data_IF_003093091449
#
_entry.id   IF_003093091449
#
_cell.length_a   1.000
_cell.length_b   1.000
_cell.length_c   1.000
_cell.angle_alpha   90.00
_cell.angle_beta   90.00
_cell.angle_gamma   90.00
#
_symmetry.space_group_name_H-M   'P 1'
#
loop_
_entity.id
_entity.type
_entity.pdbx_description
1 polymer ?
#
# COMPACT_ATOMS: atom_id res chain seq x y z
N UNK A 1 22.74 -11.47 4.19
CA UNK A 1 22.79 -10.70 3.32
C UNK A 1 21.28 -10.27 2.19
N UNK A 2 20.54 -10.40 2.28
CA UNK A 2 19.17 -10.05 2.26
C UNK A 2 18.45 -8.56 2.62
N UNK A 3 18.66 -8.43 3.62
CA UNK A 3 18.82 -6.68 4.44
C UNK A 3 19.31 -5.50 3.39
N UNK A 4 20.80 -5.88 3.11
CA UNK A 4 21.11 -5.30 2.48
C UNK A 4 21.30 -4.96 0.82
N UNK A 5 20.45 -5.71 0.47
CA UNK A 5 19.70 -5.80 -1.28
C UNK A 5 18.72 -4.81 -0.99
N UNK A 6 17.54 -5.37 -0.24
CA UNK A 6 15.84 -4.24 0.25
C UNK A 6 16.32 -2.90 0.13
N UNK A 7 17.37 -2.78 1.07
CA UNK A 7 18.22 -1.50 1.20
C UNK A 7 18.46 -0.81 -0.13
N UNK A 8 19.17 -1.58 -0.67
CA UNK A 8 19.78 -0.77 -2.11
C UNK A 8 18.44 -0.43 -2.70
N UNK A 9 17.97 -1.62 -2.91
CA UNK A 9 16.43 -1.77 -3.74
C UNK A 9 15.23 -0.65 -3.12
N UNK A 10 15.42 -0.09 -2.30
CA UNK A 10 14.62 1.19 -1.55
C UNK A 10 15.02 2.58 -1.64
N UNK A 11 16.41 2.87 -1.54
CA UNK A 11 16.83 3.89 -1.64
C UNK A 11 17.49 4.56 -3.22
N UNK A 12 18.29 3.42 -3.72
CA UNK A 12 19.37 3.72 -5.17
C UNK A 12 18.04 4.63 -6.03
N UNK A 13 17.04 3.40 -6.69
CA UNK A 13 16.49 4.10 -7.44
C UNK A 13 15.65 5.13 -8.09
N UNK A 14 15.29 5.66 -6.59
CA UNK A 14 14.62 7.08 -6.34
C UNK A 14 15.12 8.23 -6.01
N UNK A 15 16.31 7.88 -5.40
CA UNK A 15 17.69 8.81 -5.21
C UNK A 15 18.38 9.45 -6.24
N UNK A 16 18.78 8.13 -7.37
CA UNK A 16 19.31 8.00 -8.79
C UNK A 16 18.22 8.60 -9.66
N UNK A 17 16.63 8.80 -9.24
CA UNK A 17 16.33 9.21 -10.28
C UNK A 17 15.92 10.82 -10.36
N UNK A 18 15.38 10.76 -8.89
CA UNK A 18 16.19 12.65 -8.48
C UNK A 18 17.03 13.12 -9.27
N UNK A 19 18.05 12.35 -8.51
CA UNK A 19 19.43 13.05 -9.13
C UNK A 19 19.38 13.20 -11.18
N UNK A 20 19.26 12.06 -11.32
CA UNK A 20 19.02 12.41 -13.50
C UNK A 20 18.26 13.11 -13.29
N UNK A 21 17.13 13.16 -12.82
CA UNK A 21 15.86 14.32 -13.12
C UNK A 21 16.33 15.49 -12.75
N UNK A 22 17.04 16.01 -11.78
CA UNK A 22 17.80 17.24 -11.68
C UNK A 22 18.98 17.58 -12.52
N UNK A 23 20.08 16.76 -13.26
CA UNK A 23 20.64 16.93 -14.09
C UNK A 23 20.40 17.71 -15.29
N UNK A 24 19.23 16.60 -15.75
CA UNK A 24 18.55 16.60 -16.83
C UNK A 24 17.59 18.50 -17.19
N UNK A 25 16.99 18.64 -16.25
CA UNK A 25 16.73 20.25 -16.06
C UNK A 25 17.70 20.78 -15.78
N UNK A 26 18.61 21.01 -15.11
CA UNK A 26 19.55 21.80 -15.14
C UNK A 26 20.57 21.96 -16.29
N UNK A 27 20.32 21.21 -17.54
CA UNK A 27 20.77 20.89 -18.55
C UNK A 27 20.15 21.56 -19.62
N UNK A 28 18.53 21.55 -18.91
CA UNK A 28 17.69 22.06 -20.51
C UNK A 28 17.45 23.66 -20.39
N UNK A 29 17.75 24.14 -22.13
CA UNK A 29 17.48 25.39 -22.10
C UNK A 29 16.10 25.79 -21.32
N UNK A 30 15.79 25.88 -20.47
CA UNK A 30 14.75 26.36 -19.97
C UNK A 30 14.27 28.12 -19.56
N UNK A 31 13.10 28.55 -19.60
CA UNK A 31 12.77 30.18 -19.43
C UNK A 31 13.15 30.32 -18.06
N UNK A 32 14.08 31.72 -17.97
CA UNK A 32 14.47 32.21 -16.33
C UNK A 32 13.19 32.04 -15.10
N UNK A 33 11.42 31.99 -15.62
CA UNK A 33 10.66 31.94 -15.04
C UNK A 33 10.00 30.80 -15.90
N UNK A 34 9.67 29.92 -14.47
CA UNK A 34 8.68 28.73 -14.65
C UNK A 34 7.20 28.41 -14.18
N UNK A 35 6.38 28.43 -14.78
CA UNK A 35 5.27 27.55 -14.15
C UNK A 35 5.47 26.15 -12.90
N UNK A 36 5.09 26.87 -11.77
CA UNK A 36 5.41 26.11 -10.52
C UNK A 36 4.52 25.51 -9.87
N UNK A 37 3.03 26.58 -10.33
CA UNK A 37 2.03 25.92 -9.47
C UNK A 37 0.90 26.16 -10.37
N UNK A 38 -0.28 25.33 -10.37
CA UNK A 38 -1.74 25.64 -11.21
C UNK A 38 -2.68 25.78 -9.87
N UNK A 39 -3.55 26.61 -9.94
CA UNK A 39 -4.70 26.92 -9.18
C UNK A 39 -5.92 26.37 -9.35
N UNK A 40 -6.47 26.09 -8.82
CA UNK A 40 -8.15 25.22 -9.04
C UNK A 40 -8.81 25.81 -9.91
N UNK A 41 -8.61 26.57 -10.68
CA UNK A 41 -9.36 26.67 -11.97
C UNK A 41 -8.48 26.79 -13.41
N UNK A 42 -7.41 25.62 -13.59
CA UNK A 42 -6.29 24.84 -14.03
C UNK A 42 -5.46 25.92 -14.51
N UNK A 43 -5.52 27.36 -14.53
CA UNK A 43 -4.41 28.15 -14.73
C UNK A 43 -3.07 28.43 -13.79
N UNK A 44 -2.38 28.75 -14.39
CA UNK A 44 -1.01 29.11 -13.41
C UNK A 44 -1.16 30.19 -12.66
N UNK A 45 -1.16 30.11 -11.43
CA UNK A 45 -1.31 30.72 -10.20
C UNK A 45 0.33 31.07 -9.61
N UNK A 46 1.40 30.51 -9.79
CA UNK A 46 2.52 30.61 -9.24
C UNK A 46 3.38 29.95 -9.90
N UNK A 47 4.58 31.59 -10.32
CA UNK A 47 5.55 31.38 -10.78
C UNK A 47 7.12 31.19 -10.21
N UNK A 48 7.87 30.56 -10.51
CA UNK A 48 9.15 30.47 -10.25
C UNK A 48 10.54 29.98 -10.96
N UNK A 49 11.59 30.06 -10.04
CA UNK A 49 13.18 29.73 -10.92
C UNK A 49 12.94 28.10 -11.00
N UNK A 50 13.98 27.55 -11.73
CA UNK A 50 14.36 26.12 -11.51
C UNK A 50 14.35 25.89 -9.75
N UNK A 51 14.96 26.62 -9.08
CA UNK A 51 15.07 25.66 -7.86
C UNK A 51 13.73 25.90 -6.92
N UNK A 52 12.66 26.17 -7.19
CA UNK A 52 11.41 26.14 -7.20
C UNK A 52 10.67 25.32 -7.42
N UNK A 53 11.30 24.11 -8.37
CA UNK A 53 11.19 23.22 -8.65
C UNK A 53 12.06 22.29 -8.10
N UNK A 54 13.36 22.37 -8.37
CA UNK A 54 14.70 21.46 -7.70
C UNK A 54 14.53 21.46 -6.31
N UNK A 55 14.34 22.48 -5.42
CA UNK A 55 14.24 21.84 -4.10
C UNK A 55 13.46 21.09 -3.23
N UNK A 56 12.01 21.36 -3.77
CA UNK A 56 11.00 20.65 -3.03
C UNK A 56 11.00 19.10 -3.44
N UNK A 57 11.30 18.78 -5.09
CA UNK A 57 11.80 17.17 -5.02
C UNK A 57 12.81 16.95 -4.60
N UNK A 58 13.87 17.56 -4.44
CA UNK A 58 14.62 16.87 -3.22
C UNK A 58 14.64 16.72 -1.87
N UNK A 59 14.12 17.88 -1.55
CA UNK A 59 13.65 17.49 -0.20
C UNK A 59 12.61 16.04 0.40
N UNK A 60 11.82 16.32 -0.90
CA UNK A 60 10.56 15.66 -0.55
C UNK A 60 10.80 13.93 -0.58
N UNK A 61 11.93 13.77 -2.07
CA UNK A 61 12.16 12.38 -2.28
C UNK A 61 13.14 11.74 -1.07
N UNK A 62 13.61 12.82 -0.47
CA UNK A 62 14.62 12.58 0.43
C UNK A 62 14.17 11.85 1.59
N UNK A 63 13.14 13.11 2.32
CA UNK A 63 12.05 12.40 3.17
C UNK A 63 11.55 11.09 3.18
N UNK A 64 10.76 11.08 2.06
CA UNK A 64 9.86 9.97 1.68
C UNK A 64 11.32 8.88 1.94
N UNK A 65 11.96 8.60 0.74
CA UNK A 65 12.96 7.87 0.93
C UNK A 65 13.19 7.26 2.51
N UNK A 66 13.78 8.21 3.10
CA UNK A 66 14.66 8.15 4.14
C UNK A 66 13.25 7.56 5.30
N UNK A 67 12.10 7.87 5.28
CA UNK A 67 10.80 7.33 6.37
C UNK A 67 10.58 5.85 5.77
N UNK A 68 10.68 5.72 4.67
CA UNK A 68 10.91 3.88 4.24
C UNK A 68 11.65 3.28 4.52
N UNK A 69 12.98 3.92 4.03
CA UNK A 69 14.29 2.87 4.41
C UNK A 69 14.23 2.90 6.20
N UNK A 70 13.98 3.69 6.76
CA UNK A 70 14.33 4.14 8.28
C UNK A 70 12.79 2.81 8.76
N UNK A 71 12.04 2.84 7.98
CA UNK A 71 10.60 1.60 8.39
C UNK A 71 11.40 0.20 7.99
N UNK A 72 11.73 0.38 6.90
CA UNK A 72 12.18 -1.34 6.72
C UNK A 72 13.51 -1.40 8.17
N UNK A 73 14.27 -0.59 8.04
CA UNK A 73 15.37 -0.74 8.87
C UNK A 73 14.89 -1.11 10.39
N UNK A 74 13.79 -0.48 10.84
CA UNK A 74 13.30 -1.06 12.26
C UNK A 74 12.53 -2.13 12.07
N UNK A 75 11.85 -2.73 11.04
CA UNK A 75 11.16 -3.58 10.92
C UNK A 75 11.97 -5.45 10.36
N UNK A 76 13.43 -4.86 10.00
CA UNK A 76 14.10 -6.23 9.76
C UNK A 76 14.79 -6.33 11.36
N UNK A 77 15.02 -5.78 12.02
CA UNK A 77 15.29 -6.11 12.96
C UNK A 77 14.23 -7.03 13.93
N UNK A 78 13.10 -7.25 13.18
CA UNK A 78 12.24 -8.31 13.90
C UNK A 78 11.98 -8.99 12.90
N UNK A 79 11.09 -10.27 13.03
CA UNK A 79 10.26 -10.65 12.16
C UNK A 79 9.28 -10.19 11.04
N UNK A 80 10.06 -9.83 9.45
CA UNK A 80 9.25 -9.63 8.28
C UNK A 80 8.92 -10.51 7.53
N UNK A 81 7.76 -10.23 6.51
CA UNK A 81 7.84 -10.69 5.77
C UNK A 81 8.28 -10.66 4.16
N UNK A 82 8.41 -11.25 3.30
CA UNK A 82 9.04 -10.64 2.04
C UNK A 82 7.72 -9.69 1.22
N UNK A 83 6.71 -9.71 1.52
CA UNK A 83 5.85 -8.94 1.07
C UNK A 83 5.46 -7.98 1.47
N UNK A 84 5.89 -7.80 3.26
CA UNK A 84 6.43 -6.52 3.53
C UNK A 84 7.27 -5.35 2.92
N UNK A 85 8.43 -6.65 2.69
CA UNK A 85 9.49 -5.54 2.12
C UNK A 85 9.54 -5.06 1.04
N UNK A 86 8.81 -5.97 0.29
CA UNK A 86 7.71 -5.44 -1.07
C UNK A 86 7.52 -4.13 -1.31
N UNK A 87 6.32 -4.65 -0.30
CA UNK A 87 5.36 -2.91 -0.54
C UNK A 87 6.55 -1.76 0.01
N UNK A 88 7.46 -2.01 0.96
CA UNK A 88 8.47 -0.82 0.90
C UNK A 88 8.97 -0.15 -0.11
N UNK A 89 9.72 -1.38 -0.45
CA UNK A 89 10.82 -0.89 -1.71
C UNK A 89 9.89 -0.59 -2.66
N UNK A 90 8.43 -1.06 -3.36
CA UNK A 90 7.74 -0.66 -4.33
C UNK A 90 7.42 0.72 -4.01
N UNK A 91 6.80 1.35 -2.81
CA UNK A 91 6.16 2.67 -2.83
C UNK A 91 7.31 3.61 -2.45
N UNK A 92 8.36 2.85 -2.23
CA UNK A 92 9.33 4.34 -2.50
C UNK A 92 10.13 4.65 -3.08
N UNK A 93 10.06 3.87 -4.43
CA UNK A 93 10.75 3.53 -6.07
C UNK A 93 9.72 4.55 -6.71
N UNK A 94 7.87 3.75 -6.45
CA UNK A 94 6.96 3.93 -7.01
C UNK A 94 6.65 5.77 -6.76
N UNK A 95 6.35 6.27 -5.69
CA UNK A 95 6.74 7.85 -4.97
C UNK A 95 7.66 8.06 -5.48
N UNK A 96 9.24 8.12 -5.15
CA UNK A 96 10.74 8.68 -5.72
C UNK A 96 10.44 9.15 -6.82
N UNK A 97 10.99 8.11 -7.53
CA UNK A 97 11.27 8.62 -8.75
C UNK A 97 9.66 8.81 -9.77
N UNK A 98 8.59 8.59 -9.22
CA UNK A 98 7.54 9.14 -9.76
C UNK A 98 7.21 10.51 -9.95
N UNK A 99 7.68 10.90 -8.83
CA UNK A 99 8.04 12.81 -8.74
C UNK A 99 8.82 13.13 -9.34
N UNK A 100 9.61 12.71 -9.49
CA UNK A 100 11.46 13.01 -10.27
C UNK A 100 10.67 13.16 -11.52
N UNK A 101 10.49 12.34 -12.23
CA UNK A 101 10.27 11.83 -13.35
C UNK A 101 8.92 13.13 -14.00
N UNK A 102 8.16 12.99 -13.25
CA UNK A 102 6.91 14.34 -13.42
C UNK A 102 7.44 15.22 -13.18
N UNK A 103 8.79 15.58 -12.27
CA UNK A 103 8.95 17.30 -12.29
C UNK A 103 9.86 17.46 -13.83
N UNK A 104 10.67 16.67 -13.96
CA UNK A 104 11.47 16.30 -15.62
C UNK A 104 10.55 16.51 -16.40
N UNK A 105 9.37 16.11 -16.78
CA UNK A 105 8.42 15.80 -17.68
C UNK A 105 7.43 17.55 -17.61
N UNK A 106 7.35 17.75 -16.42
CA UNK A 106 6.78 19.34 -15.89
C UNK A 106 7.99 20.59 -16.97
N UNK A 107 9.29 20.14 -16.87
CA UNK A 107 10.56 21.55 -17.03
C UNK A 107 10.44 21.00 -18.54
N UNK A 108 10.58 19.48 -19.29
CA UNK A 108 10.48 19.76 -20.65
C UNK A 108 9.22 20.34 -21.22
N UNK A 109 8.08 20.11 -20.88
CA UNK A 109 6.95 20.86 -21.06
C UNK A 109 6.83 22.21 -21.19
N UNK A 110 8.15 23.10 -20.47
CA UNK A 110 8.10 24.14 -20.88
C UNK A 110 9.34 24.99 -21.57
N UNK A 111 9.85 24.30 -21.96
CA UNK A 111 10.72 24.43 -23.49
C UNK A 111 10.65 24.93 -24.51
N UNK A 112 11.39 26.68 -24.55
CA UNK A 112 10.81 27.67 -25.54
C UNK A 112 9.46 27.98 -25.11
N UNK A 113 8.59 28.25 -23.95
CA UNK A 113 7.46 28.92 -23.91
C UNK A 113 8.08 30.32 -23.26
N UNK A 114 7.53 31.46 -24.10
CA UNK A 114 8.17 32.52 -23.40
C UNK A 114 7.22 33.13 -22.53
N UNK A 115 6.13 32.74 -21.90
CA UNK A 115 4.79 33.29 -20.87
C UNK A 115 4.75 32.14 -19.93
N UNK A 116 5.16 32.15 -18.84
CA UNK A 116 4.97 31.02 -17.99
C UNK A 116 3.62 30.43 -17.37
N UNK A 117 2.93 31.74 -17.27
CA UNK A 117 1.05 32.19 -16.98
C UNK A 117 0.07 31.12 -18.47
N UNK A 118 0.69 30.96 -19.42
CA UNK A 118 0.49 30.53 -20.56
C UNK A 118 0.02 28.87 -20.56
N UNK A 119 1.02 28.03 -19.82
CA UNK A 119 1.10 26.88 -19.62
C UNK A 119 -0.21 26.04 -19.18
N UNK A 120 -0.51 25.50 -20.19
CA UNK A 120 -1.81 24.63 -19.37
C UNK A 120 -1.34 23.21 -18.19
N UNK A 121 -2.70 23.26 -17.42
CA UNK A 121 -2.83 22.49 -16.49
C UNK A 121 -2.60 20.40 -17.14
N UNK A 122 -3.13 20.67 -18.48
CA UNK A 122 -2.78 19.36 -19.14
C UNK A 122 -1.70 18.83 -19.55
N UNK A 123 0.00 19.87 -19.37
CA UNK A 123 1.13 19.75 -19.66
C UNK A 123 1.71 19.10 -18.30
N UNK A 124 1.06 19.79 -16.98
CA UNK A 124 1.44 19.01 -15.61
C UNK A 124 1.28 17.70 -15.50
N UNK A 125 -0.13 17.47 -15.61
CA UNK A 125 -0.76 16.35 -15.28
C UNK A 125 -0.88 15.36 -16.46
N UNK A 126 -0.28 15.69 -17.71
CA UNK A 126 0.82 14.65 -18.89
C UNK A 126 2.09 14.45 -18.30
N UNK A 127 3.09 15.47 -17.23
CA UNK A 127 4.00 15.08 -17.26
C UNK A 127 3.65 14.38 -16.06
N UNK A 128 3.21 14.25 -15.37
CA UNK A 128 2.82 13.68 -14.04
C UNK A 128 2.70 12.26 -14.28
N UNK A 129 1.35 11.26 -15.33
CA UNK A 129 1.42 10.51 -16.07
C UNK A 129 1.99 9.83 -16.57
N UNK A 130 3.49 10.29 -17.37
CA UNK A 130 4.17 9.67 -18.03
C UNK A 130 5.24 10.13 -16.89
N UNK A 131 5.62 10.43 -15.78
CA UNK A 131 6.46 10.37 -15.25
C UNK A 131 6.01 8.99 -14.28
N UNK A 132 4.43 8.71 -13.40
CA UNK A 132 4.38 7.57 -12.31
C UNK A 132 4.49 6.32 -13.49
N UNK A 133 3.80 6.40 -14.50
CA UNK A 133 3.64 5.33 -15.36
C UNK A 133 5.29 4.55 -15.75
N UNK A 134 6.57 5.71 -16.37
CA UNK A 134 7.41 5.33 -15.99
C UNK A 134 8.25 4.77 -14.70
N UNK A 135 7.72 5.54 -13.56
CA UNK A 135 8.40 4.78 -12.17
C UNK A 135 7.74 3.43 -11.65
N UNK A 136 6.29 3.36 -12.24
CA UNK A 136 5.64 1.52 -12.26
C UNK A 136 6.09 0.75 -12.35
N UNK A 137 6.92 0.76 -13.53
CA UNK A 137 8.23 0.37 -14.80
C UNK A 137 8.74 -0.29 -13.55
N UNK A 138 9.76 0.72 -13.05
CA UNK A 138 11.14 0.45 -12.19
C UNK A 138 10.64 0.00 -10.96
N UNK A 139 9.49 0.50 -10.47
CA UNK A 139 9.06 -0.14 -9.07
C UNK A 139 8.64 -1.90 -9.14
N UNK A 140 8.15 -2.09 -9.90
CA UNK A 140 7.73 -3.87 -11.01
C UNK A 140 8.96 -4.32 -10.23
N UNK A 141 9.98 -3.84 -11.45
CA UNK A 141 11.48 -4.46 -11.77
C UNK A 141 11.90 -4.44 -9.91
N UNK A 142 11.85 -3.45 -9.68
CA UNK A 142 12.40 -3.86 -8.26
C UNK A 142 11.96 -4.26 -7.16
N UNK A 143 10.80 -4.90 -6.88
CA UNK A 143 9.86 -5.27 -6.62
C UNK A 143 10.08 -7.11 -6.74
N UNK A 144 10.16 -7.24 -8.13
CA UNK A 144 10.61 -8.97 -8.50
C UNK A 144 12.19 -9.08 -8.17
N UNK A 145 12.84 -8.32 -8.16
CA UNK A 145 14.05 -8.01 -7.41
C UNK A 145 14.51 -8.62 -6.04
N UNK A 146 13.49 -7.74 -5.18
CA UNK A 146 13.74 -8.10 -3.52
C UNK A 146 13.72 -9.75 -3.46
N UNK A 147 14.52 -10.15 -2.74
CA UNK A 147 15.37 -11.75 -2.48
C UNK A 147 13.25 -12.37 -1.25
N UNK A 148 13.46 -13.23 -1.42
CA UNK A 148 12.41 -14.08 -0.69
C UNK A 148 13.23 -13.66 0.75
N UNK A 149 12.61 -13.46 2.02
CA UNK A 149 12.61 -13.05 3.30
C UNK A 149 11.83 -14.18 3.99
N UNK A 150 12.49 -15.28 4.04
CA UNK A 150 12.09 -16.28 5.24
C UNK A 150 11.83 -15.99 6.44
N UNK A 151 10.45 -16.05 6.51
CA UNK A 151 9.90 -15.83 7.93
C UNK A 151 9.83 -16.80 9.15
N UNK A 152 10.92 -16.72 10.04
CA UNK A 152 11.15 -17.86 11.15
C UNK A 152 9.97 -17.32 12.17
N UNK A 153 8.60 -17.72 11.81
CA UNK A 153 7.45 -17.05 12.49
C UNK A 153 7.66 -17.80 13.88
N UNK A 154 8.26 -17.18 15.15
CA UNK A 154 7.29 -18.04 16.09
C UNK A 154 6.64 -18.75 16.08
N UNK A 155 6.46 -20.07 16.32
CA UNK A 155 5.16 -21.13 16.68
C UNK A 155 4.74 -20.74 17.81
N UNK A 156 4.19 -19.34 18.60
CA UNK A 156 2.82 -19.89 19.35
C UNK A 156 1.59 -19.54 18.58
N UNK A 157 1.24 -20.96 19.29
CA UNK A 157 -0.39 -21.45 19.20
C UNK A 157 -0.47 -22.27 17.95
N UNK A 158 0.14 -23.44 18.12
CA UNK A 158 -0.69 -24.46 16.94
C UNK A 158 -1.91 -24.74 17.76
N UNK A 159 -2.99 -24.23 17.14
CA UNK A 159 -4.15 -24.31 17.66
C UNK A 159 -4.60 -26.20 17.70
N UNK A 160 -4.87 -26.57 18.22
CA UNK A 160 -5.60 -28.07 18.71
C UNK A 160 -7.21 -27.74 17.83
N UNK A 161 -7.21 -29.03 16.65
CA UNK A 161 -7.85 -29.29 15.68
C UNK A 161 -9.31 -29.26 16.11
N UNK A 162 -10.32 -29.32 16.10
CA UNK A 162 -12.02 -29.26 16.21
C UNK A 162 -11.82 -30.98 15.93
N UNK A 163 -12.44 -31.31 17.22
CA UNK A 163 -12.77 -32.82 17.02
C UNK A 163 -14.34 -32.91 15.78
N UNK A 164 -13.66 -33.38 14.83
CA UNK A 164 -14.91 -33.44 13.96
C UNK A 164 -15.46 -35.47 13.30
N UNK A 165 -16.81 -35.42 13.45
CA UNK A 165 -17.00 -36.63 13.17
C UNK A 165 -17.08 -37.38 11.37
N UNK A 166 -16.76 -38.03 10.97
CA UNK A 166 -16.52 -38.28 9.47
C UNK A 166 -17.20 -37.98 8.70
N UNK A 167 -18.26 -37.62 8.58
CA UNK A 167 -19.20 -37.37 7.67
C UNK A 167 -19.70 -35.72 7.85
N UNK A 168 -19.72 -35.35 9.05
CA UNK A 168 -20.12 -34.05 9.66
C UNK A 168 -19.65 -32.63 9.12
N UNK A 169 -20.06 -31.97 8.41
CA UNK A 169 -19.84 -30.61 7.57
C UNK A 169 -20.23 -29.35 8.86
N UNK A 170 -19.31 -28.70 9.37
CA UNK A 170 -19.14 -27.61 9.86
C UNK A 170 -18.59 -26.21 8.69
N UNK A 171 -19.35 -25.01 9.40
CA UNK A 171 -19.31 -23.78 8.83
C UNK A 171 -19.06 -23.09 9.85
N UNK A 172 -17.90 -22.00 9.71
CA UNK A 172 -18.25 -20.88 10.80
C UNK A 172 -18.01 -19.58 9.58
N UNK A 173 -18.46 -18.53 10.42
CA UNK A 173 -18.43 -17.45 9.88
C UNK A 173 -18.43 -16.30 10.57
N UNK A 174 -18.07 -14.83 10.72
CA UNK A 174 -17.97 -13.70 11.33
C UNK A 174 -17.86 -12.75 10.39
N UNK A 175 -18.54 -11.67 10.92
CA UNK A 175 -18.22 -10.08 10.25
C UNK A 175 -17.21 -9.36 11.21
N UNK A 176 -16.33 -8.59 10.34
CA UNK A 176 -15.33 -8.03 10.88
C UNK A 176 -15.66 -6.19 10.45
N UNK A 177 -15.40 -5.42 11.25
CA UNK A 177 -16.16 -3.94 10.85
C UNK A 177 -14.56 -3.49 11.31
N UNK A 178 -14.20 -2.06 10.68
CA UNK A 178 -13.30 -1.34 10.99
C UNK A 178 -13.27 -0.76 12.66
N UNK A 179 -12.45 -0.37 13.09
CA UNK A 179 -12.18 0.37 14.12
C UNK A 179 -13.26 1.50 14.43
N UNK A 180 -14.35 2.09 14.81
CA UNK A 180 -15.04 3.29 15.14
C UNK A 180 -14.32 4.81 14.78
N UNK A 181 -12.94 4.46 15.77
CA UNK A 181 -11.93 5.84 15.55
C UNK A 181 -11.59 5.80 14.02
N UNK A 182 -11.08 4.72 13.47
CA UNK A 182 -10.65 4.56 12.07
C UNK A 182 -11.89 5.23 10.94
N UNK A 183 -13.07 4.80 11.16
CA UNK A 183 -13.86 5.54 10.56
C UNK A 183 -14.65 6.65 10.89
N UNK A 184 -14.20 7.05 11.85
CA UNK A 184 -14.36 9.06 12.19
C UNK A 184 -12.60 9.55 11.93
N UNK A 185 -11.73 9.58 11.76
CA UNK A 185 -10.57 9.51 10.86
C UNK A 185 -10.82 9.92 9.42
N UNK A 186 -11.41 8.49 8.66
CA UNK A 186 -11.73 8.17 7.25
C UNK A 186 -12.90 9.78 6.75
N UNK A 187 -13.68 9.48 7.80
CA UNK A 187 -14.66 10.50 7.58
C UNK A 187 -14.48 12.25 7.93
N UNK A 188 -13.93 12.66 8.59
CA UNK A 188 -12.91 13.86 9.25
C UNK A 188 -12.23 14.44 7.55
N UNK A 189 -11.66 12.93 7.55
CA UNK A 189 -10.99 13.76 6.27
C UNK A 189 -11.42 13.41 5.05
N UNK A 190 -12.50 13.06 4.67
CA UNK A 190 -13.72 13.08 3.72
C UNK A 190 -14.25 14.61 4.07
N UNK A 191 -14.88 15.23 4.91
CA UNK A 191 -15.86 16.39 5.10
C UNK A 191 -13.82 17.66 4.48
N UNK A 192 -12.82 17.21 5.29
CA UNK A 192 -11.79 18.30 5.07
C UNK A 192 -11.28 18.56 3.45
N UNK A 193 -11.68 17.02 2.88
CA UNK A 193 -11.02 17.22 1.21
C UNK A 193 -12.47 17.62 0.60
N UNK A 194 -13.71 17.77 1.13
CA UNK A 194 -14.59 18.60 0.84
C UNK A 194 -14.40 19.97 0.96
N UNK A 195 -14.06 20.43 1.89
CA UNK A 195 -14.18 21.65 2.45
C UNK A 195 -13.32 22.37 1.66
N UNK A 196 -11.95 21.84 1.71
CA UNK A 196 -10.89 22.29 0.40
C UNK A 196 -11.34 22.58 -0.42
N UNK A 197 -12.00 21.52 -1.29
CA UNK A 197 -12.49 22.00 -2.62
C UNK A 197 -13.20 22.69 -3.02
N UNK A 198 -14.57 22.87 -1.96
CA UNK A 198 -15.31 24.03 -2.50
C UNK A 198 -14.79 25.36 -1.75
N UNK A 199 -13.63 25.73 -1.02
CA UNK A 199 -13.35 27.00 -0.68
C UNK A 199 -12.28 27.26 -1.43
N UNK A 200 -11.93 26.19 -2.38
CA UNK A 200 -10.93 26.97 -3.34
C UNK A 200 -11.78 27.22 -4.77
N UNK A 201 -12.87 26.80 -4.72
CA UNK A 201 -13.95 27.37 -5.98
C UNK A 201 -13.33 26.27 -7.01
N UNK A 202 -12.89 25.30 -6.38
CA UNK A 202 -12.68 24.16 -7.82
C UNK A 202 -14.28 23.96 -8.34
N UNK A 203 -14.06 23.37 -9.63
CA UNK A 203 -14.81 22.48 -10.28
C UNK A 203 -15.63 21.47 -9.29
N UNK A 204 -16.69 20.59 -9.13
CA UNK A 204 -17.32 19.57 -8.64
C UNK A 204 -16.58 18.62 -9.14
N UNK A 205 -16.41 18.52 -10.47
CA UNK A 205 -15.85 17.40 -11.26
C UNK A 205 -14.58 16.88 -10.32
N UNK A 206 -13.81 17.85 -9.78
CA UNK A 206 -12.65 17.53 -9.09
C UNK A 206 -13.09 16.61 -8.27
N UNK A 207 -14.52 16.46 -7.35
CA UNK A 207 -14.76 15.78 -6.38
C UNK A 207 -14.78 13.88 -6.88
N UNK A 208 -14.62 13.84 -7.96
CA UNK A 208 -14.87 13.07 -8.63
C UNK A 208 -13.70 11.68 -8.19
N UNK A 209 -12.37 11.90 -8.10
CA UNK A 209 -11.29 11.22 -7.93
C UNK A 209 -11.09 11.01 -6.34
N UNK A 210 -11.52 11.57 -5.51
CA UNK A 210 -11.30 11.76 -3.99
C UNK A 210 -12.83 11.00 -3.74
N UNK A 211 -14.18 10.93 -4.07
CA UNK A 211 -15.25 10.55 -4.01
C UNK A 211 -14.90 9.10 -4.72
N UNK A 212 -14.57 8.50 -5.47
CA UNK A 212 -14.01 6.89 -5.77
C UNK A 212 -13.32 6.76 -4.76
N UNK A 213 -12.05 7.05 -4.40
CA UNK A 213 -11.00 6.81 -3.64
C UNK A 213 -11.54 6.55 -2.15
N UNK A 214 -12.59 7.46 -1.84
CA UNK A 214 -13.70 6.84 -0.22
C UNK A 214 -14.36 5.93 -0.65
N UNK A 215 -15.35 5.77 -1.94
CA UNK A 215 -15.79 4.53 -2.06
C UNK A 215 -14.94 3.15 -1.81
N UNK A 216 -13.74 3.20 -2.66
CA UNK A 216 -13.03 2.17 -2.47
C UNK A 216 -12.66 1.92 -1.30
N UNK A 217 -12.54 3.03 -0.15
CA UNK A 217 -11.77 2.98 0.81
C UNK A 217 -13.29 2.19 1.69
N UNK A 218 -14.54 2.98 1.74
CA UNK A 218 -15.41 2.37 2.03
C UNK A 218 -15.85 0.53 2.27
N UNK A 219 -15.51 0.52 1.08
CA UNK A 219 -15.56 -1.50 0.39
C UNK A 219 -14.64 -2.09 1.50
N UNK A 220 -13.60 -1.29 1.89
CA UNK A 220 -12.41 -2.24 2.83
C UNK A 220 -12.89 -2.21 4.42
N UNK A 221 -14.08 -1.13 4.76
CA UNK A 221 -13.89 -1.36 5.90
C UNK A 221 -14.86 -2.38 6.58
N UNK A 222 -15.38 -3.17 6.16
CA UNK A 222 -16.06 -4.31 6.65
C UNK A 222 -15.94 -5.24 5.86
N UNK A 223 -15.46 -6.85 6.48
CA UNK A 223 -14.95 -7.84 6.03
C UNK A 223 -16.15 -9.23 6.50
N UNK A 224 -16.53 -10.16 5.49
CA UNK A 224 -16.76 -10.93 6.11
C UNK A 224 -16.11 -12.77 5.69
N UNK A 225 -16.14 -13.25 7.20
CA UNK A 225 -14.73 -14.14 7.15
C UNK A 225 -15.85 -15.65 7.45
N UNK A 226 -15.50 -16.28 6.33
CA UNK A 226 -16.06 -17.89 6.70
C UNK A 226 -14.68 -18.73 6.41
N UNK A 227 -14.92 -19.75 7.00
CA UNK A 227 -14.56 -21.33 6.92
C UNK A 227 -15.48 -22.33 6.58
N UNK A 228 -15.22 -23.01 5.73
CA UNK A 228 -16.01 -24.36 5.27
C UNK A 228 -15.24 -25.10 4.53
N UNK A 229 -15.38 -25.99 3.94
CA UNK A 229 -15.03 -27.42 3.04
C UNK A 229 -14.14 -27.13 2.40
N UNK A 230 -14.52 -26.12 1.29
CA UNK A 230 -12.87 -25.28 0.96
C UNK A 230 -12.47 -24.30 1.21
N UNK A 231 -11.87 -24.42 2.33
CA UNK A 231 -10.91 -23.43 3.18
C UNK A 231 -11.77 -21.94 3.94
N UNK A 232 -11.02 -21.16 3.78
CA UNK A 232 -10.97 -19.79 4.69
C UNK A 232 -11.53 -18.34 3.03
N UNK A 233 -12.39 -18.15 3.16
CA UNK A 233 -12.61 -16.87 2.61
C UNK A 233 -12.90 -15.48 3.13
N UNK A 234 -12.34 -14.56 2.93
CA UNK A 234 -12.42 -13.04 3.44
C UNK A 234 -12.99 -12.51 2.47
N UNK A 235 -14.16 -12.03 1.99
CA UNK A 235 -14.64 -11.06 1.22
C UNK A 235 -15.21 -9.51 2.05
N UNK A 236 -15.11 -8.49 1.07
CA UNK A 236 -15.71 -7.16 1.49
C UNK A 236 -16.87 -7.21 1.45
N UNK A 237 -17.71 -6.31 2.45
CA UNK A 237 -19.08 -5.95 2.35
C UNK A 237 -19.64 -5.85 1.15
N UNK A 238 -19.13 -5.09 0.61
CA UNK A 238 -19.23 -4.77 -1.20
C UNK A 238 -18.93 -6.03 -2.32
N UNK A 239 -18.85 -6.99 -2.00
CA UNK A 239 -18.48 -8.10 -2.63
C UNK A 239 -17.01 -8.26 -3.29
N UNK A 240 -15.89 -7.25 -3.50
CA UNK A 240 -14.81 -6.76 -3.76
C UNK A 240 -14.51 -6.31 -2.80
N UNK A 241 -12.76 -6.58 -2.79
CA UNK A 241 -11.81 -7.28 -3.45
C UNK A 241 -12.58 -9.02 -2.17
N UNK A 242 -11.72 -10.42 -3.11
CA UNK A 242 -12.25 -11.53 -2.21
C UNK A 242 -11.04 -12.25 -2.20
N UNK A 243 -10.59 -12.75 -0.61
CA UNK A 243 -8.98 -13.56 -0.78
C UNK A 243 -9.88 -14.86 -0.22
N UNK A 244 -9.23 -15.57 -0.86
CA UNK A 244 -9.12 -17.36 -0.37
C UNK A 244 -7.65 -17.84 -0.21
N UNK A 245 -8.09 -18.77 0.74
CA UNK A 245 -7.34 -19.49 0.96
C UNK A 245 -7.81 -21.20 0.94
N UNK A 246 -7.63 -22.03 -0.03
CA UNK A 246 -8.04 -23.30 -0.05
C UNK A 246 -7.35 -24.07 0.62
N UNK A 247 -8.38 -24.97 1.48
CA UNK A 247 -7.78 -25.97 2.45
C UNK A 247 -6.58 -26.62 1.92
N UNK A 248 -6.44 -27.43 0.66
CA UNK A 248 -5.36 -27.57 0.17
C UNK A 248 -4.12 -27.30 0.26
N UNK A 249 -4.20 -25.31 0.40
CA UNK A 249 -2.75 -24.56 0.30
C UNK A 249 -2.23 -24.73 1.79
N UNK A 250 -3.09 -24.65 2.62
CA UNK A 250 -3.33 -24.42 4.44
C UNK A 250 -1.86 -25.31 4.69
N UNK A 251 -0.72 -25.07 5.34
CA UNK A 251 0.55 -25.60 5.92
C UNK A 251 0.22 -25.97 7.18
N UNK A 252 -0.54 -24.41 8.00
CA UNK A 252 -0.39 -24.57 9.23
C UNK A 252 -1.78 -22.90 9.55
N UNK A 253 -2.33 -23.44 10.71
CA UNK A 253 -2.87 -22.39 11.40
C UNK A 253 -3.02 -22.20 12.66
N UNK A 254 -2.86 -20.70 13.29
CA UNK A 254 -2.33 -20.32 14.62
C UNK A 254 -3.64 -19.09 14.41
N UNK A 255 -3.79 -19.11 16.06
CA UNK A 255 -4.36 -17.70 16.80
C UNK A 255 -3.20 -17.15 16.89
N UNK A 256 -3.33 -15.53 16.52
CA UNK A 256 -2.65 -14.69 17.44
C UNK A 256 -3.16 -13.53 17.72
N UNK A 257 -2.62 -12.87 18.76
CA UNK A 257 -2.91 -11.50 19.12
C UNK A 257 -2.34 -10.31 18.39
N UNK A 258 -3.01 -9.16 17.86
CA UNK A 258 -2.61 -8.56 16.58
C UNK A 258 -2.92 -7.27 17.59
N UNK A 259 -1.22 -6.28 17.32
CA UNK A 259 -1.42 -4.90 17.30
C UNK A 259 -1.70 -4.47 16.21
N UNK A 260 -2.86 -3.80 15.72
CA UNK A 260 -2.97 -3.63 14.17
C UNK A 260 -1.72 -2.37 14.13
N UNK A 261 -1.59 -1.46 14.51
CA UNK A 261 -0.14 -0.28 14.34
C UNK A 261 0.82 -0.61 14.74
N UNK A 262 0.78 -1.50 15.70
CA UNK A 262 2.28 -2.06 15.49
C UNK A 262 3.12 -3.11 14.52
N UNK A 263 1.90 -4.21 14.46
CA UNK A 263 2.69 -5.30 14.01
C UNK A 263 2.22 -4.86 12.86
N UNK A 264 1.06 -3.92 11.93
CA UNK A 264 0.60 -4.09 10.17
C UNK A 264 1.08 -2.68 10.13
N UNK A 265 1.05 -1.32 11.16
CA UNK A 265 1.31 -0.17 10.61
C UNK A 265 -0.06 0.62 10.07
N UNK A 266 -1.12 -0.18 11.31
CA UNK A 266 -2.36 0.66 11.27
C UNK A 266 -3.61 -0.39 10.25
N UNK A 267 -4.97 -0.23 10.69
CA UNK A 267 -5.97 -0.89 9.35
C UNK A 267 -5.92 -1.03 8.45
N UNK A 268 -6.72 -2.08 7.51
CA UNK A 268 -6.79 -1.95 6.29
C UNK A 268 -6.41 -3.60 5.77
N UNK A 269 -6.24 -3.71 4.44
CA UNK A 269 -5.19 -4.54 3.48
C UNK A 269 -3.64 -4.06 4.14
N UNK A 270 -2.89 -4.61 4.89
CA UNK A 270 -1.42 -4.58 5.24
C UNK A 270 -0.68 -6.16 5.48
N UNK A 271 0.76 -5.28 4.93
CA UNK A 271 2.06 -6.22 5.06
C UNK A 271 2.29 -5.93 6.57
N UNK A 272 3.10 -7.23 7.29
CA UNK A 272 3.57 -6.55 8.82
C UNK A 272 4.29 -7.83 8.57
N UNK A 273 4.63 -7.79 10.00
CA UNK A 273 5.59 -8.62 10.29
C UNK A 273 5.10 -10.29 10.55
N UNK A 274 3.54 -10.15 10.56
CA UNK A 274 3.02 -11.42 11.16
C UNK A 274 2.70 -12.33 9.35
N UNK A 275 2.95 -11.35 8.64
CA UNK A 275 2.32 -12.21 7.23
C UNK A 275 1.50 -10.70 6.30
N UNK A 276 0.66 -11.29 5.32
CA UNK A 276 -0.15 -10.13 5.27
C UNK A 276 -1.27 -10.52 5.09
N UNK A 277 -2.90 -9.17 5.54
CA UNK A 277 -3.81 -9.69 5.82
C UNK A 277 -4.64 -8.45 5.62
N UNK A 278 -5.93 -9.23 6.37
CA UNK A 278 -7.18 -7.75 6.71
C UNK A 278 -7.46 -7.84 8.30
N UNK A 279 -6.64 -6.61 8.66
CA UNK A 279 -6.35 -6.04 9.83
C UNK A 279 -7.64 -4.92 9.91
N UNK A 280 -8.56 -5.45 10.65
CA UNK A 280 -9.93 -4.32 11.12
C UNK A 280 -9.45 -4.01 12.21
N UNK A 281 -9.26 -4.74 13.14
CA UNK A 281 -8.41 -4.05 14.57
C UNK A 281 -7.23 -4.46 15.14
N UNK A 282 -7.08 -4.37 16.31
CA UNK A 282 -6.55 -5.14 17.10
C UNK A 282 -7.23 -6.24 17.63
N UNK A 283 -6.35 -7.44 18.25
CA UNK A 283 -6.62 -8.29 19.07
C UNK A 283 -6.81 -9.69 18.25
N UNK A 284 -7.78 -10.92 18.59
CA UNK A 284 -7.01 -11.86 17.92
C UNK A 284 -7.38 -12.35 16.61
N UNK A 285 -6.93 -12.78 15.99
CA UNK A 285 -6.84 -13.04 14.52
C UNK A 285 -6.29 -14.58 14.13
N UNK A 286 -6.75 -15.35 13.08
CA UNK A 286 -6.36 -16.33 12.39
C UNK A 286 -5.10 -15.78 11.42
N UNK A 287 -3.83 -16.73 11.72
CA UNK A 287 -3.11 -16.84 10.47
C UNK A 287 -2.94 -18.36 10.02
N UNK A 288 -3.20 -17.74 8.46
CA UNK A 288 -2.91 -19.28 8.15
C UNK A 288 -1.54 -19.39 7.04
N UNK A 289 -0.60 -20.09 7.52
CA UNK A 289 0.66 -20.42 6.57
C UNK A 289 0.33 -21.78 5.56
N UNK A 290 0.80 -20.97 4.24
CA UNK A 290 0.98 -21.59 2.77
C UNK A 290 2.11 -21.74 2.11
N UNK A 291 1.86 -23.18 1.56
CA UNK A 291 2.98 -23.40 1.11
C UNK A 291 4.02 -22.51 0.08
N UNK A 292 4.92 -21.65 -0.03
CA UNK A 292 5.48 -21.40 -0.57
C UNK A 292 5.47 -19.53 -0.87
N UNK A 293 4.16 -18.91 0.11
CA UNK A 293 4.08 -18.03 0.52
C UNK A 293 3.75 -17.51 1.64
N UNK A 294 3.99 -16.04 1.63
CA UNK A 294 3.56 -15.31 3.04
C UNK A 294 1.99 -15.55 4.02
N UNK A 295 2.20 -15.72 5.12
CA UNK A 295 0.88 -16.04 5.76
C UNK A 295 -0.18 -15.38 5.74
N UNK A 296 -1.36 -15.65 5.66
CA UNK A 296 -2.22 -14.32 5.96
C UNK A 296 -2.88 -14.52 6.82
N UNK A 297 -2.99 -13.27 7.46
CA UNK A 297 -3.56 -12.63 8.79
C UNK A 297 -5.08 -12.55 8.31
N UNK A 298 -6.06 -12.65 9.62
CA UNK A 298 -7.22 -11.95 9.55
C UNK A 298 -7.52 -12.10 10.99
N UNK A 299 -7.88 -10.83 11.29
CA UNK A 299 -8.55 -10.16 12.67
C UNK A 299 -10.29 -10.47 12.97
N UNK A 300 -10.48 -11.26 13.65
CA UNK A 300 -12.00 -11.51 13.55
C UNK A 300 -12.00 -11.77 15.42
N UNK A 301 -13.76 -11.48 15.66
CA UNK A 301 -13.55 -12.14 16.94
C UNK A 301 -13.95 -13.78 16.72
N UNK A 302 -13.63 -14.65 18.05
CA UNK A 302 -13.75 -15.67 18.03
C UNK A 302 -12.80 -16.62 16.83
N UNK A 303 -11.78 -15.87 16.79
CA UNK A 303 -10.58 -16.90 16.12
C UNK A 303 -10.11 -17.93 16.09
N UNK A 304 -10.33 -18.33 17.92
CA UNK A 304 -10.02 -19.82 17.70
C UNK A 304 -10.84 -21.03 17.30
N UNK A 305 -12.14 -20.56 17.65
CA UNK A 305 -13.12 -21.44 16.88
C UNK A 305 -12.92 -21.39 15.62
N UNK A 306 -12.51 -20.27 14.44
CA UNK A 306 -12.45 -20.61 13.12
C UNK A 306 -10.98 -21.29 12.92
N UNK A 307 -9.90 -20.68 13.63
CA UNK A 307 -8.82 -21.39 13.30
C UNK A 307 -9.00 -23.10 13.61
N UNK A 308 -9.16 -23.87 14.95
CA UNK A 308 -9.59 -24.68 15.07
C UNK A 308 -10.56 -25.44 13.88
N UNK A 309 -11.36 -25.08 13.29
CA UNK A 309 -12.19 -25.46 12.03
C UNK A 309 -11.23 -25.55 11.07
N UNK A 310 -10.76 -24.63 10.70
CA UNK A 310 -9.92 -24.58 9.25
C UNK A 310 -8.58 -25.50 9.58
N UNK A 311 -8.01 -25.78 10.71
CA UNK A 311 -7.21 -26.91 11.02
C UNK A 311 -7.84 -28.74 10.52
N UNK A 312 -8.78 -28.41 11.51
CA UNK A 312 -9.94 -29.66 11.64
C UNK A 312 -9.98 -30.19 9.51
N UNK A 313 -10.29 -28.94 9.11
CA UNK A 313 -10.59 -29.05 7.66
C UNK A 313 -9.02 -29.54 6.83
N UNK A 314 -7.88 -28.62 7.13
CA UNK A 314 -6.77 -29.31 6.40
C UNK A 314 -5.97 -30.59 6.44
N UNK A 315 -6.76 -30.84 8.23
CA UNK A 315 -5.78 -32.63 8.35
C UNK A 315 -6.97 -33.60 7.41
N UNK A 316 -7.99 -33.37 6.98
CA UNK A 316 -8.93 -34.07 6.25
C UNK A 316 -8.92 -33.83 4.81
N UNK A 317 -8.20 -32.80 4.39
CA UNK A 317 -7.77 -32.33 2.74
C UNK A 317 -6.75 -33.71 2.28
N UNK A 318 -6.87 -33.87 1.12
CA UNK A 318 -6.22 -35.18 0.77
C UNK A 318 -5.16 -34.32 0.21
N UNK A 319 -3.76 -34.67 0.85
CA UNK A 319 -2.56 -34.33 0.34
C UNK A 319 -2.42 -34.14 -1.17
N UNK A 320 -2.20 -33.16 -1.57
CA UNK A 320 -1.61 -32.46 -3.01
C UNK A 320 -0.38 -33.60 -3.72
#
# INVERSE_FOLDING_TARGET
MTSKRAYALAAVPPLAAAAASTIALLALDLPPRLAVHWGPGGGVDRVGGIGDLIAPLLVGVALITATLVGTLFAKTRGATTTGFVRALVGTSVLIGAGLSFSMLATGLAQQGVDDPMSVPLSAALGGMGVGFAAAIVIAVICVLLVPRVDSEGEQEGVVEALALGATERATWSRSVVVSPVAIGILAAAAIVTCAIVLLAGAPVLVLLAPAVLYVVVFAMLAWRVRVDSFGLVARSVLGLPVFRVPVTAVTGVRTVDVNAVRDFGGWGLRFGSLGWGVIMRSGSAIAVDREGRSPFVITVDDADTGAALLAALAQRAPSA
#
